data_IF_831513004159
#
_entry.id   IF_831513004159
#
_cell.length_a   1.000
_cell.length_b   1.000
_cell.length_c   1.000
_cell.angle_alpha   90.00
_cell.angle_beta   90.00
_cell.angle_gamma   90.00
#
_symmetry.space_group_name_H-M   'P 1'
#
loop_
_entity.id
_entity.type
_entity.pdbx_description
1 polymer ?
#
# COMPACT_ATOMS: atom_id res chain seq x y z
N UNK A 1 9.74 2.78 9.72
CA UNK A 1 9.44 3.90 8.26
C UNK A 1 9.03 3.49 7.32
N UNK A 2 8.07 3.37 6.77
CA UNK A 2 7.36 3.24 5.26
C UNK A 2 7.63 3.66 4.05
N UNK A 3 7.79 5.01 3.96
CA UNK A 3 7.59 6.62 3.40
C UNK A 3 8.17 7.54 4.33
N UNK A 4 8.55 8.69 3.34
CA UNK A 4 8.44 9.70 4.07
C UNK A 4 7.24 10.29 4.34
N UNK A 5 6.89 11.42 5.07
CA UNK A 5 6.35 12.32 5.65
C UNK A 5 5.53 12.93 4.63
N UNK A 6 6.08 13.60 3.38
CA UNK A 6 5.61 14.24 2.35
C UNK A 6 4.66 13.57 1.33
N UNK A 7 5.88 12.52 0.64
CA UNK A 7 4.59 11.44 0.32
C UNK A 7 3.25 11.05 0.94
N UNK A 8 3.31 10.37 2.32
CA UNK A 8 1.99 9.75 2.64
C UNK A 8 1.08 11.37 2.74
N UNK A 9 1.66 12.22 3.15
CA UNK A 9 0.56 13.24 3.00
C UNK A 9 -0.57 13.56 1.57
N UNK A 10 0.78 13.96 0.60
CA UNK A 10 0.44 13.96 -0.36
C UNK A 10 -0.69 12.89 -1.19
N UNK A 11 -0.67 11.05 -0.85
CA UNK A 11 -1.50 10.29 -1.09
C UNK A 11 -2.66 10.40 -0.57
N UNK A 12 -2.23 10.98 1.02
CA UNK A 12 -4.05 11.07 1.68
C UNK A 12 -4.88 12.47 1.21
N UNK A 13 -4.14 13.49 0.63
CA UNK A 13 -5.06 14.94 0.33
C UNK A 13 -5.26 14.50 -1.06
N UNK A 14 -5.23 13.81 -2.21
CA UNK A 14 -5.34 13.08 -3.44
C UNK A 14 -5.77 12.35 -3.22
N UNK A 15 -6.74 11.64 -1.70
CA UNK A 15 -7.36 9.97 -1.65
C UNK A 15 -6.68 9.10 -2.78
N UNK A 16 -5.22 9.09 -3.09
CA UNK A 16 -4.42 7.52 -3.62
C UNK A 16 -4.19 6.70 -2.61
N UNK A 17 -4.80 5.34 -2.31
CA UNK A 17 -3.69 4.34 -1.90
C UNK A 17 -3.03 3.87 -2.21
N UNK A 18 -2.68 3.57 -0.77
CA UNK A 18 -1.28 3.04 -1.01
C UNK A 18 -0.94 1.69 -0.61
N UNK A 19 -0.54 0.66 -1.17
CA UNK A 19 -0.30 -0.60 -0.85
C UNK A 19 0.67 -1.00 -1.44
N UNK A 20 1.28 -1.91 -0.05
CA UNK A 20 2.43 -1.66 0.66
C UNK A 20 2.51 -3.89 1.03
N UNK A 21 3.50 -4.13 -0.01
CA UNK A 21 3.52 -5.74 0.13
C UNK A 21 4.80 -6.48 -0.38
N UNK A 22 5.48 -7.49 -0.02
CA UNK A 22 7.07 -7.77 -0.07
C UNK A 22 6.57 -8.44 -1.57
N UNK A 23 7.97 -8.07 -2.18
CA UNK A 23 8.22 -8.43 -3.58
C UNK A 23 9.06 -9.26 -3.42
N UNK A 24 9.67 -10.11 -2.12
CA UNK A 24 10.25 -11.28 -2.31
C UNK A 24 9.35 -12.90 -2.25
N UNK A 25 8.27 -12.23 -2.18
CA UNK A 25 7.32 -13.73 -2.34
C UNK A 25 6.73 -14.04 -3.62
N UNK A 26 6.95 -14.98 -4.42
CA UNK A 26 6.42 -15.27 -5.77
C UNK A 26 4.87 -15.22 -6.25
N UNK A 27 5.06 -14.36 -7.05
CA UNK A 27 2.70 -14.19 -7.05
C UNK A 27 2.68 -13.21 -6.18
N UNK A 28 3.56 -12.64 -5.01
CA UNK A 28 3.06 -12.14 -4.23
C UNK A 28 1.97 -10.39 -4.75
N UNK A 29 2.40 -9.90 -5.92
CA UNK A 29 1.80 -9.19 -6.88
C UNK A 29 0.05 -9.75 -7.10
N UNK A 30 0.33 -10.54 -8.01
CA UNK A 30 -1.26 -11.17 -7.96
C UNK A 30 -2.11 -11.46 -6.83
N UNK A 31 -1.45 -11.99 -5.76
CA UNK A 31 -2.19 -11.99 -4.83
C UNK A 31 -3.14 -10.69 -4.27
N UNK A 32 -1.84 -10.14 -3.78
CA UNK A 32 -2.35 -8.38 -3.35
C UNK A 32 -3.44 -8.03 -4.46
N UNK A 33 -3.23 -7.89 -5.46
CA UNK A 33 -4.07 -7.42 -6.45
C UNK A 33 -5.53 -7.75 -6.13
N UNK A 34 -5.67 -9.27 -5.59
CA UNK A 34 -6.95 -10.26 -5.67
C UNK A 34 -7.61 -9.72 -4.07
N UNK A 35 -6.55 -8.66 -3.55
CA UNK A 35 -7.38 -8.56 -2.25
C UNK A 35 -6.48 -9.94 -1.57
N UNK A 36 -6.02 -10.85 -1.95
CA UNK A 36 -5.33 -11.88 -0.39
C UNK A 36 -3.81 -11.86 -0.57
N UNK A 37 -3.19 -12.23 0.48
CA UNK A 37 -2.39 -12.40 0.98
C UNK A 37 -1.50 -11.92 1.88
N UNK A 38 -0.54 -11.14 1.92
CA UNK A 38 0.09 -10.22 3.24
C UNK A 38 0.54 -8.89 2.55
N UNK A 39 -0.78 -8.26 2.80
CA UNK A 39 -0.65 -6.40 2.68
C UNK A 39 -1.05 -5.18 3.67
N UNK A 40 -0.72 -4.44 3.64
CA UNK A 40 -1.10 -3.35 3.97
C UNK A 40 -1.25 -2.12 3.33
N UNK A 41 -2.73 -1.87 3.50
CA UNK A 41 -3.55 -1.14 2.51
C UNK A 41 -3.50 0.35 3.21
N UNK A 42 -2.93 1.50 2.96
CA UNK A 42 -2.96 2.26 3.78
C UNK A 42 -3.77 3.60 3.08
N UNK A 43 -5.08 3.81 3.79
CA UNK A 43 -6.16 4.74 3.22
C UNK A 43 -6.15 6.27 3.96
N UNK A 44 -6.60 7.43 3.56
CA UNK A 44 -6.74 8.50 4.58
C UNK A 44 -8.26 7.94 5.34
N UNK A 45 -7.19 7.34 6.94
CA UNK A 45 -8.25 6.68 7.84
C UNK A 45 -9.63 7.78 7.83
N UNK A 46 -10.88 6.98 7.82
CA UNK A 46 -11.78 7.74 8.58
C UNK A 46 -11.29 7.77 10.33
#
# INVERSE_FOLDING_TARGET
KVMDASAVSLARENDIPILVFSIHNPGGFVEVLRGNGLFTKVDGGA
#
